data_IF_340355400586
#
_entry.id   IF_340355400586
#
_cell.length_a   1.000
_cell.length_b   1.000
_cell.length_c   1.000
_cell.angle_alpha   90.00
_cell.angle_beta   90.00
_cell.angle_gamma   90.00
#
_symmetry.space_group_name_H-M   'P 1'
#
loop_
_entity.id
_entity.type
_entity.pdbx_description
1 polymer ?
#
# COMPACT_ATOMS: atom_id res chain seq x y z
N UNK A 1 9.51 -5.71 -0.54
CA UNK A 1 9.93 -5.21 -2.17
C UNK A 1 10.04 -3.45 -1.12
N UNK A 2 11.38 -2.82 -2.21
CA UNK A 2 11.51 -1.53 -2.39
C UNK A 2 11.05 -0.89 -3.42
N UNK A 3 10.30 -0.09 -3.44
CA UNK A 3 10.38 1.04 -4.45
C UNK A 3 11.92 1.92 -4.66
N UNK A 4 11.45 2.75 -6.15
CA UNK A 4 12.73 3.40 -6.31
C UNK A 4 12.60 4.76 -5.65
N UNK A 5 11.62 4.93 -4.75
CA UNK A 5 11.39 6.15 -3.73
C UNK A 5 12.15 5.91 -2.41
N UNK A 6 12.40 4.49 -2.22
CA UNK A 6 13.17 4.24 -0.97
C UNK A 6 11.99 3.70 -0.05
N UNK A 7 10.62 3.56 -0.33
CA UNK A 7 9.72 3.11 0.63
C UNK A 7 9.95 1.55 0.58
N UNK A 8 9.50 0.74 2.24
CA UNK A 8 9.96 -0.49 2.12
C UNK A 8 8.55 -1.06 2.53
N UNK A 9 8.08 -1.59 1.41
CA UNK A 9 6.76 -2.90 2.33
C UNK A 9 7.40 -4.09 2.60
N UNK A 10 6.52 -4.26 3.67
CA UNK A 10 7.12 -5.45 4.68
C UNK A 10 5.09 -6.14 5.21
N UNK A 11 5.19 -7.56 4.37
CA UNK A 11 4.28 -8.24 4.25
C UNK A 11 4.37 -9.61 4.21
N UNK A 12 4.01 -10.70 5.03
CA UNK A 12 3.75 -11.75 5.48
C UNK A 12 4.08 -12.62 4.14
N UNK A 13 2.94 -12.02 3.31
CA UNK A 13 2.54 -13.06 2.28
C UNK A 13 2.24 -12.03 0.99
N UNK A 14 2.69 -12.36 0.05
CA UNK A 14 2.08 -11.64 -1.66
C UNK A 14 2.20 -12.40 -2.70
N UNK A 15 0.74 -11.80 -3.22
CA UNK A 15 0.56 -13.02 -4.51
C UNK A 15 0.96 -12.05 -5.53
N UNK A 16 0.97 -12.94 -6.88
CA UNK A 16 1.38 -12.18 -7.82
C UNK A 16 0.43 -12.73 -9.04
N UNK A 17 -0.63 -12.08 -10.02
CA UNK A 17 -1.71 -12.36 -10.50
C UNK A 17 -1.54 -11.79 -11.90
N UNK A 18 -0.97 -12.39 -13.16
CA UNK A 18 -0.06 -11.96 -14.25
C UNK A 18 -2.02 -11.29 -14.95
N UNK A 19 -2.52 -12.11 -14.82
CA UNK A 19 -4.24 -12.15 -15.22
C UNK A 19 -4.69 -10.49 -14.50
N UNK A 20 -4.39 -9.57 -13.65
CA UNK A 20 -4.78 -8.00 -13.21
C UNK A 20 -3.97 -7.10 -13.73
N UNK A 21 -4.04 -6.86 -14.39
CA UNK A 21 -3.81 -4.97 -14.89
C UNK A 21 -4.28 -4.14 -13.73
N UNK A 22 -2.70 -3.86 -13.34
CA UNK A 22 -2.69 -2.82 -12.27
C UNK A 22 -3.07 -3.10 -11.14
N UNK A 23 -2.90 -3.99 -10.38
CA UNK A 23 -3.37 -4.91 -9.10
C UNK A 23 -2.69 -6.11 -9.54
N UNK A 24 -1.79 -6.27 -9.90
CA UNK A 24 -0.42 -7.53 -10.29
C UNK A 24 -0.61 -8.20 -8.44
N UNK A 25 -0.23 -7.57 -8.19
CA UNK A 25 0.39 -7.75 -6.39
C UNK A 25 -0.55 -7.39 -5.45
N UNK A 26 -0.96 -8.40 -4.65
CA UNK A 26 -2.03 -8.44 -4.39
C UNK A 26 -2.21 -9.47 -3.01
N UNK A 27 -2.58 -9.10 -1.16
CA UNK A 27 -2.55 -10.07 -0.75
C UNK A 27 -3.44 -9.65 0.85
N UNK A 28 -4.46 -10.40 1.28
CA UNK A 28 -5.12 -10.38 2.42
C UNK A 28 -4.43 -10.47 3.95
N UNK A 29 -3.12 -10.23 3.84
CA UNK A 29 -2.54 -10.29 5.34
C UNK A 29 -2.35 -8.99 5.70
N UNK A 30 -1.57 -9.15 6.94
CA UNK A 30 -1.39 -8.06 7.71
C UNK A 30 0.05 -7.27 6.29
N UNK A 31 -0.05 -5.77 5.93
CA UNK A 31 1.08 -5.15 5.82
C UNK A 31 1.53 -4.04 6.12
N UNK A 32 2.67 -3.32 6.43
CA UNK A 32 3.85 -2.59 6.65
C UNK A 32 4.11 -1.99 5.79
N UNK A 33 3.92 -0.49 5.59
CA UNK A 33 4.21 0.76 4.19
C UNK A 33 5.02 1.50 4.94
N UNK A 34 6.54 1.27 5.20
CA UNK A 34 7.45 2.29 6.03
C UNK A 34 7.69 3.26 4.66
N UNK A 35 7.45 4.62 5.33
CA UNK A 35 7.87 5.77 3.84
C UNK A 35 8.45 6.91 5.15
N UNK A 36 9.84 7.65 4.66
CA UNK A 36 10.75 8.11 5.03
C UNK A 36 10.01 8.79 6.50
N UNK A 37 8.56 9.67 5.91
CA UNK A 37 8.20 10.14 7.14
C UNK A 37 6.64 9.27 8.09
N UNK A 38 6.33 8.62 7.32
CA UNK A 38 5.15 7.83 7.88
C UNK A 38 5.31 6.03 7.77
N UNK A 39 4.95 5.37 8.98
CA UNK A 39 4.67 4.24 8.59
C UNK A 39 3.01 4.07 8.75
N UNK A 40 2.50 3.25 7.64
CA UNK A 40 1.17 2.81 7.52
C UNK A 40 1.20 1.60 7.87
N UNK A 41 0.43 0.89 8.40
CA UNK A 41 -0.20 -0.19 8.76
C UNK A 41 -1.81 -0.66 7.69
N UNK A 42 -2.06 -1.94 8.11
CA UNK A 42 -3.28 -2.36 7.54
C UNK A 42 -3.62 -3.68 6.90
N UNK A 43 -4.78 -4.23 6.66
CA UNK A 43 -5.16 -5.43 6.02
C UNK A 43 -5.34 -5.51 5.18
N UNK A 44 -4.70 -6.28 4.11
CA UNK A 44 -4.90 -6.32 3.05
C UNK A 44 -4.36 -5.19 2.00
N UNK A 45 -3.90 -5.58 0.54
CA UNK A 45 -3.30 -4.37 0.03
C UNK A 45 -3.15 -5.06 -1.20
N UNK A 46 -3.29 -3.93 -2.59
CA UNK A 46 -3.41 -3.84 -3.86
C UNK A 46 -2.12 -3.45 -4.31
N UNK A 47 -1.42 -3.76 -5.24
CA UNK A 47 -0.53 -3.07 -5.88
C UNK A 47 -0.06 -3.21 -6.90
N UNK A 48 0.01 -2.49 -8.33
CA UNK A 48 0.52 -2.63 -9.62
C UNK A 48 1.98 -3.37 -9.33
N UNK A 49 2.70 -4.19 -10.52
CA UNK A 49 3.20 -4.56 -11.15
C UNK A 49 4.68 -3.35 -11.12
N UNK A 50 4.81 -2.06 -11.18
CA UNK A 50 5.63 -1.27 -10.62
C UNK A 50 5.65 -1.05 -9.97
N UNK A 51 4.32 -1.27 -8.89
CA UNK A 51 4.49 -0.21 -7.41
C UNK A 51 4.10 1.25 -7.75
N UNK A 52 3.74 1.84 -8.95
CA UNK A 52 3.65 3.10 -8.55
C UNK A 52 2.34 3.65 -8.27
N UNK A 53 1.02 2.21 -8.23
CA UNK A 53 0.19 2.69 -7.69
C UNK A 53 -0.02 1.63 -6.76
N UNK A 54 -0.32 1.75 -5.09
CA UNK A 54 -0.91 0.34 -4.16
C UNK A 54 -2.02 1.60 -3.78
N UNK A 55 -2.66 0.67 -2.90
CA UNK A 55 -3.78 0.61 -1.90
C UNK A 55 -3.77 -0.35 -1.04
N UNK A 56 -3.77 0.03 -0.11
CA UNK A 56 -4.30 -0.59 1.69
C UNK A 56 -5.41 -0.79 1.31
N UNK A 57 -6.41 -1.86 1.68
CA UNK A 57 -7.94 -2.54 1.82
C UNK A 57 -8.49 -1.85 3.21
N UNK A 58 -7.58 -2.03 4.13
CA UNK A 58 -7.70 -1.88 5.40
C UNK A 58 -6.96 -1.46 6.55
N UNK A 59 -6.65 0.20 6.02
CA UNK A 59 -5.62 0.94 7.18
C UNK A 59 -6.36 0.99 8.35
N UNK A 60 -5.48 0.80 9.21
CA UNK A 60 -5.03 0.47 10.45
C UNK A 60 -3.83 1.49 11.03
N UNK A 61 -4.47 2.28 12.23
CA UNK A 61 -3.57 3.68 12.96
C UNK A 61 -3.91 5.02 12.42
N UNK A 62 -3.24 5.73 12.87
CA UNK A 62 -2.92 7.43 12.22
C UNK A 62 -2.49 7.32 11.00
N UNK A 63 -3.23 8.02 10.44
CA UNK A 63 -2.73 8.19 9.20
C UNK A 63 -2.65 9.57 8.93
N UNK A 64 -1.74 10.07 8.63
CA UNK A 64 -1.49 11.92 7.94
C UNK A 64 -2.05 11.93 6.39
N UNK A 65 -2.88 12.53 6.84
CA UNK A 65 -3.54 12.78 5.36
C UNK A 65 -3.55 14.58 5.25
N UNK A 66 -2.86 14.97 4.46
CA UNK A 66 -2.99 16.69 4.04
C UNK A 66 -4.28 17.07 4.05
N UNK A 67 -4.79 18.11 4.63
CA UNK A 67 -6.67 18.56 4.40
C UNK A 67 -6.62 18.92 3.21
N UNK A 68 -6.16 18.58 2.29
CA UNK A 68 -7.27 19.00 0.78
C UNK A 68 -7.33 17.52 0.08
N UNK A 69 -6.85 16.21 0.90
CA UNK A 69 -7.52 15.64 0.20
C UNK A 69 -8.56 14.67 1.17
N UNK A 70 -9.04 15.57 1.83
CA UNK A 70 -10.73 15.54 2.37
C UNK A 70 -11.82 16.15 1.95
N UNK A 71 -12.52 15.15 1.78
CA UNK A 71 -13.89 15.82 0.60
C UNK A 71 -14.41 16.49 1.70
N UNK A 72 -14.44 17.63 1.44
CA UNK A 72 -15.26 19.24 2.59
C UNK A 72 -16.12 19.37 1.68
N UNK A 73 -17.76 19.36 2.28
CA UNK A 73 -18.73 19.40 2.13
C UNK A 73 -19.07 20.52 1.75
#
# INVERSE_FOLDING_TARGET
MINILGDTLYCNELWWDRNRTGNEFYTDKAVRIRRKLQIIDGIGMQASQDFKSWVIINPVGVINVPNTQFPTD
#
